data_IF_770317144153
#
_entry.id   IF_770317144153
#
_cell.length_a   1.000
_cell.length_b   1.000
_cell.length_c   1.000
_cell.angle_alpha   90.00
_cell.angle_beta   90.00
_cell.angle_gamma   90.00
#
_symmetry.space_group_name_H-M   'P 1'
#
loop_
_entity.id
_entity.type
_entity.pdbx_description
1 polymer ?
#
# COMPACT_ATOMS: atom_id res chain seq x y z
N UNK A 1 34.06 -53.67 21.65
CA UNK A 1 33.01 -53.14 20.59
C UNK A 1 32.35 -51.87 21.41
N UNK A 2 32.58 -50.40 20.88
CA UNK A 2 32.14 -49.50 21.40
C UNK A 2 31.96 -48.30 20.42
N UNK A 3 32.29 -48.35 19.06
CA UNK A 3 32.31 -47.51 18.16
C UNK A 3 30.35 -47.62 17.25
N UNK A 4 29.51 -48.09 17.26
CA UNK A 4 28.27 -48.07 16.74
C UNK A 4 27.29 -47.24 17.30
N UNK A 5 27.28 -46.85 17.96
CA UNK A 5 26.10 -45.83 18.40
C UNK A 5 26.06 -44.32 18.44
N UNK A 6 27.35 -44.11 18.35
CA UNK A 6 27.49 -42.46 18.00
C UNK A 6 26.54 -42.01 16.79
N UNK A 7 27.85 -43.08 16.00
CA UNK A 7 27.56 -42.33 14.13
C UNK A 7 26.06 -42.17 14.03
N UNK A 8 25.57 -43.55 14.26
CA UNK A 8 24.10 -43.77 14.05
C UNK A 8 23.07 -42.23 14.05
N UNK A 9 23.22 -41.44 15.90
CA UNK A 9 22.55 -40.37 16.34
C UNK A 9 23.05 -39.45 15.36
N UNK A 10 24.37 -39.45 15.11
CA UNK A 10 24.69 -37.88 14.26
C UNK A 10 24.01 -38.03 13.05
N UNK A 11 24.30 -39.39 12.41
CA UNK A 11 23.59 -39.61 10.37
C UNK A 11 21.77 -39.16 10.92
N UNK A 12 21.90 -39.54 11.77
CA UNK A 12 19.95 -39.38 11.94
C UNK A 12 19.35 -38.01 12.20
N UNK A 13 20.26 -37.59 13.20
CA UNK A 13 20.18 -36.02 13.31
C UNK A 13 20.19 -35.25 12.05
N UNK A 14 21.21 -35.63 11.33
CA UNK A 14 21.51 -34.44 10.28
C UNK A 14 20.66 -34.72 9.11
N UNK A 15 20.07 -35.91 8.91
CA UNK A 15 18.31 -36.19 7.80
C UNK A 15 17.54 -35.76 8.48
N UNK A 16 17.34 -35.69 9.38
CA UNK A 16 15.99 -34.41 10.10
C UNK A 16 16.26 -33.28 9.61
N UNK A 17 17.38 -32.35 9.78
CA UNK A 17 17.64 -31.32 9.34
C UNK A 17 18.11 -30.73 8.12
N UNK A 18 18.27 -32.08 7.38
CA UNK A 18 18.22 -31.84 5.53
C UNK A 18 16.44 -31.98 4.83
N UNK A 19 16.03 -32.73 6.21
CA UNK A 19 14.68 -33.01 5.80
C UNK A 19 13.53 -31.32 6.29
N UNK A 20 14.02 -30.68 6.96
CA UNK A 20 14.00 -29.24 7.33
C UNK A 20 14.12 -28.21 6.18
N UNK A 21 15.27 -28.35 6.40
CA UNK A 21 16.08 -27.10 5.10
C UNK A 21 14.86 -27.66 3.81
N UNK A 22 15.01 -29.50 3.18
CA UNK A 22 14.30 -29.30 1.80
C UNK A 22 12.54 -29.30 2.31
N UNK A 23 12.15 -29.30 3.02
CA UNK A 23 10.94 -28.84 3.36
C UNK A 23 10.61 -26.89 2.85
N UNK A 24 11.39 -26.18 3.80
CA UNK A 24 11.27 -25.00 3.57
C UNK A 24 11.94 -24.44 1.95
N UNK A 25 12.58 -25.18 1.48
CA UNK A 25 12.96 -24.81 0.64
C UNK A 25 11.82 -25.05 -0.85
N UNK A 26 10.77 -26.16 -0.27
CA UNK A 26 9.95 -26.51 -1.04
C UNK A 26 8.66 -25.61 -0.94
N UNK A 27 8.61 -24.98 0.26
CA UNK A 27 7.39 -24.35 0.84
C UNK A 27 8.06 -22.66 0.17
N UNK A 28 9.31 -21.98 0.29
CA UNK A 28 10.07 -20.69 -0.81
C UNK A 28 9.55 -20.90 -2.19
N UNK A 29 9.96 -22.23 -2.68
CA UNK A 29 9.74 -22.77 -4.59
C UNK A 29 8.44 -22.17 -4.22
N UNK A 30 7.27 -23.04 -3.72
CA UNK A 30 5.78 -22.67 -3.79
C UNK A 30 5.40 -21.56 -3.56
N UNK A 31 5.84 -20.77 -3.10
CA UNK A 31 5.39 -19.20 -2.97
C UNK A 31 6.30 -18.66 -4.18
N UNK A 32 7.20 -18.29 -4.64
CA UNK A 32 8.13 -18.03 -5.85
C UNK A 32 7.16 -18.56 -7.25
N UNK A 33 6.57 -19.92 -7.13
CA UNK A 33 5.77 -20.31 -7.97
C UNK A 33 4.10 -19.72 -8.57
N UNK A 34 3.94 -19.75 -7.35
CA UNK A 34 2.68 -19.12 -7.11
C UNK A 34 2.62 -17.56 -7.19
N UNK A 35 3.86 -17.01 -7.04
CA UNK A 35 3.76 -15.25 -6.74
C UNK A 35 4.09 -15.58 -9.07
N UNK A 36 4.93 -16.09 -8.81
CA UNK A 36 5.01 -16.04 -10.89
C UNK A 36 3.46 -16.53 -11.36
N UNK A 37 3.08 -17.27 -10.88
CA UNK A 37 1.63 -17.50 -11.66
C UNK A 37 0.63 -16.48 -11.33
N UNK A 38 0.94 -15.63 -10.41
CA UNK A 38 0.39 -14.20 -9.95
C UNK A 38 0.41 -13.55 -10.74
N UNK A 39 1.91 -13.15 -11.36
CA UNK A 39 2.99 -12.43 -12.15
C UNK A 39 2.10 -12.57 -13.65
N UNK A 40 2.43 -13.94 -13.94
CA UNK A 40 1.50 -14.49 -15.53
C UNK A 40 0.52 -14.25 -15.74
N UNK A 41 -0.07 -13.73 -14.48
CA UNK A 41 -2.41 -13.68 -14.52
C UNK A 41 -1.50 -11.87 -14.64
N UNK A 42 -1.44 -11.27 -13.95
CA UNK A 42 -0.87 -9.82 -14.29
C UNK A 42 -0.64 -9.58 -15.62
N UNK A 43 0.34 -10.06 -16.29
CA UNK A 43 1.03 -9.45 -17.67
C UNK A 43 -0.42 -10.01 -18.99
N UNK A 44 -1.52 -10.70 -18.34
CA UNK A 44 -2.52 -11.14 -19.52
C UNK A 44 -3.56 -9.95 -19.20
N UNK A 45 -3.94 -9.13 -18.42
CA UNK A 45 -4.98 -8.07 -18.34
C UNK A 45 -4.87 -7.05 -19.01
N UNK A 46 -3.40 -6.57 -18.72
CA UNK A 46 -2.99 -4.72 -18.50
C UNK A 46 -2.22 -4.57 -19.78
N UNK A 47 -2.74 -4.58 -20.61
CA UNK A 47 -3.02 -3.83 -22.28
C UNK A 47 -2.36 -2.31 -22.21
N UNK A 48 -1.74 -1.60 -21.33
CA UNK A 48 -1.17 -0.01 -21.65
C UNK A 48 -0.89 1.12 -20.68
N UNK A 49 -1.12 2.05 -21.34
CA UNK A 49 0.07 3.67 -21.11
C UNK A 49 -0.16 4.61 -22.35
N UNK A 50 0.12 5.94 -22.09
CA UNK A 50 -0.25 7.20 -21.12
C UNK A 50 -0.06 8.15 -21.88
N UNK A 51 -1.24 9.56 -20.95
CA UNK A 51 -0.78 10.79 -21.92
C UNK A 51 -0.93 11.71 -20.01
N UNK A 52 -0.47 13.19 -20.54
CA UNK A 52 -0.10 13.89 -19.20
C UNK A 52 -1.29 14.90 -18.55
N UNK A 53 -1.33 14.91 -17.13
CA UNK A 53 -2.22 15.60 -16.34
C UNK A 53 -3.76 15.70 -15.92
N UNK A 54 -3.89 15.59 -14.94
CA UNK A 54 -5.39 15.71 -14.29
C UNK A 54 -6.12 14.39 -14.09
N UNK A 55 -5.47 13.56 -14.38
CA UNK A 55 -6.09 12.10 -15.06
C UNK A 55 -5.90 11.01 -14.13
N UNK A 56 -5.42 11.61 -12.94
CA UNK A 56 -5.05 10.32 -11.29
C UNK A 56 -6.23 9.48 -11.24
N UNK A 57 -7.77 9.86 -10.97
CA UNK A 57 -8.62 9.22 -10.94
C UNK A 57 -9.08 8.17 -12.03
N UNK A 58 -9.03 8.70 -13.04
CA UNK A 58 -9.19 7.43 -13.95
C UNK A 58 -7.96 6.94 -14.78
N UNK A 59 -6.58 7.37 -14.45
CA UNK A 59 -5.96 6.97 -14.89
C UNK A 59 -4.84 5.60 -14.44
N UNK A 60 -5.25 4.79 -13.40
CA UNK A 60 -5.29 3.95 -13.20
C UNK A 60 -5.79 2.80 -14.02
N UNK A 61 -6.77 3.11 -15.09
CA UNK A 61 -7.71 2.27 -15.86
C UNK A 61 -7.14 2.10 -17.72
N UNK A 62 -6.77 3.28 -17.99
CA UNK A 62 -6.59 3.75 -19.68
C UNK A 62 -5.12 3.90 -20.10
N UNK A 63 -5.19 3.08 -21.64
CA UNK A 63 -3.79 3.39 -22.51
C UNK A 63 -4.00 1.99 -22.58
N UNK A 64 -3.16 1.61 -24.02
CA UNK A 64 -3.23 0.60 -24.85
C UNK A 64 -1.73 0.35 -25.53
N UNK A 65 -0.49 -0.27 -25.24
CA UNK A 65 0.61 -0.17 -25.59
C UNK A 65 1.91 -1.18 -25.24
N UNK A 66 2.60 -1.60 -26.01
CA UNK A 66 3.16 -3.05 -25.68
C UNK A 66 4.33 -2.66 -24.90
N UNK A 67 5.15 -3.93 -24.41
CA UNK A 67 6.06 -4.39 -23.55
C UNK A 67 7.41 -3.47 -22.97
N UNK A 68 7.28 -2.75 -22.85
CA UNK A 68 8.85 -1.98 -22.41
C UNK A 68 8.84 -1.35 -20.63
N UNK A 69 8.34 -2.21 -20.17
CA UNK A 69 8.35 -2.63 -18.41
C UNK A 69 9.85 -3.22 -18.66
N UNK A 70 10.67 -2.50 -17.60
CA UNK A 70 12.22 -2.91 -18.09
C UNK A 70 12.45 -3.80 -16.79
N UNK A 71 13.34 -5.17 -16.63
CA UNK A 71 13.34 -5.44 -15.24
C UNK A 71 13.62 -5.02 -14.15
N UNK A 72 13.30 -5.50 -13.44
CA UNK A 72 13.23 -5.03 -11.64
C UNK A 72 14.99 -4.42 -11.30
N UNK A 73 15.68 -5.34 -11.84
CA UNK A 73 16.98 -4.83 -11.94
C UNK A 73 17.43 -3.64 -13.26
N UNK A 74 16.65 -3.11 -13.41
CA UNK A 74 17.33 -1.51 -14.13
C UNK A 74 16.45 -0.39 -13.05
N UNK A 75 15.25 -0.42 -12.50
CA UNK A 75 15.23 0.38 -11.71
C UNK A 75 15.78 0.00 -10.17
N UNK A 76 16.51 -1.22 -9.90
CA UNK A 76 17.71 -1.06 -8.97
C UNK A 76 18.59 -0.34 -9.10
N UNK A 77 18.98 -0.45 -10.76
CA UNK A 77 20.24 0.46 -10.74
C UNK A 77 20.17 1.95 -10.84
N UNK A 78 18.87 2.49 -10.84
CA UNK A 78 18.61 3.91 -11.10
C UNK A 78 18.26 3.86 -8.93
N UNK A 79 17.84 3.26 -8.84
CA UNK A 79 17.76 3.34 -6.84
C UNK A 79 18.57 2.31 -6.00
N UNK A 80 19.70 2.42 -6.06
CA UNK A 80 20.66 1.69 -5.52
C UNK A 80 20.29 1.34 -3.99
N UNK A 81 19.94 0.60 -3.22
CA UNK A 81 19.68 0.02 -2.15
C UNK A 81 18.36 0.61 -1.81
N UNK A 82 17.40 1.15 -2.51
CA UNK A 82 16.17 1.55 -2.28
C UNK A 82 14.99 0.86 -2.66
N UNK A 83 15.71 -0.57 -3.58
CA UNK A 83 15.06 -0.89 -4.31
C UNK A 83 14.89 -2.46 -4.20
N UNK A 84 15.17 -2.72 -2.64
CA UNK A 84 14.98 -4.65 -2.21
C UNK A 84 14.55 -4.20 -0.93
N UNK A 85 13.07 -5.24 -0.69
CA UNK A 85 12.71 -5.28 0.30
C UNK A 85 12.98 -5.43 1.24
N UNK A 86 12.30 -4.55 1.87
CA UNK A 86 13.12 -3.67 4.10
C UNK A 86 12.72 -5.29 4.47
N UNK A 87 13.57 -4.96 5.72
CA UNK A 87 13.22 -5.96 6.61
C UNK A 87 12.30 -6.12 7.38
N UNK A 88 11.44 -6.92 8.08
CA UNK A 88 10.56 -6.60 8.88
C UNK A 88 10.83 -6.11 9.91
N UNK A 89 10.91 -5.28 10.75
CA UNK A 89 11.40 -5.12 12.17
C UNK A 89 9.81 -5.13 12.98
N UNK A 90 9.66 -6.61 13.73
CA UNK A 90 8.44 -5.97 14.82
C UNK A 90 8.96 -5.26 15.75
N UNK A 91 7.76 -4.35 15.79
CA UNK A 91 7.68 -3.63 16.87
C UNK A 91 6.68 -3.85 17.79
N UNK A 92 6.69 -4.28 19.11
CA UNK A 92 5.63 -4.95 20.53
C UNK A 92 4.44 -3.89 20.08
N UNK A 93 3.77 -5.03 19.92
CA UNK A 93 2.22 -4.55 19.30
C UNK A 93 1.38 -3.48 18.24
N UNK A 94 2.78 -3.18 17.45
CA UNK A 94 2.89 -2.17 16.41
C UNK A 94 1.86 -2.40 15.43
N UNK A 95 0.75 -3.20 15.14
CA UNK A 95 -0.95 -3.16 14.16
C UNK A 95 -1.52 -2.25 15.07
N UNK A 96 -1.29 -2.74 16.73
CA UNK A 96 -2.51 -1.78 17.40
C UNK A 96 -2.20 -0.70 17.25
N UNK A 97 -0.60 -0.13 17.78
CA UNK A 97 -1.00 1.10 17.88
C UNK A 97 -0.79 2.33 16.85
N UNK A 98 -0.62 1.53 15.28
CA UNK A 98 -0.96 2.30 14.23
C UNK A 98 -2.41 2.32 14.30
N UNK A 99 -3.59 1.07 14.82
CA UNK A 99 -4.69 1.59 14.46
C UNK A 99 -5.25 2.68 16.18
N UNK A 100 -4.44 2.57 17.35
CA UNK A 100 -4.69 3.89 18.38
C UNK A 100 -4.45 5.08 17.61
N UNK A 101 -3.29 5.34 16.59
CA UNK A 101 -3.67 6.87 16.61
C UNK A 101 -4.29 6.70 15.30
N UNK A 102 -4.99 6.10 14.60
CA UNK A 102 -5.94 6.68 13.34
C UNK A 102 -7.25 6.74 13.99
N UNK A 103 -7.40 5.60 15.31
CA UNK A 103 -8.38 6.02 15.73
C UNK A 103 -8.74 7.26 16.37
N UNK A 104 -7.43 7.82 17.07
CA UNK A 104 -7.05 9.15 17.80
C UNK A 104 -7.74 10.02 16.71
N UNK A 105 -6.96 10.14 15.55
CA UNK A 105 -7.16 10.97 14.52
C UNK A 105 -8.62 11.21 14.08
N UNK A 106 -9.38 10.47 13.70
CA UNK A 106 -10.98 10.15 13.54
C UNK A 106 -11.55 10.96 14.90
N UNK A 107 -11.36 10.67 16.10
CA UNK A 107 -11.67 10.65 17.37
C UNK A 107 -11.49 12.52 17.96
N UNK A 108 -10.15 12.70 17.35
CA UNK A 108 -10.15 14.51 17.15
C UNK A 108 -10.95 15.09 16.19
N UNK A 109 -11.35 14.70 15.12
CA UNK A 109 -11.51 15.13 13.93
C UNK A 109 -10.60 15.83 13.35
N UNK A 110 -9.19 15.52 13.31
CA UNK A 110 -8.25 15.92 12.71
C UNK A 110 -8.50 16.02 10.99
N UNK A 111 -8.80 16.98 10.29
CA UNK A 111 -8.54 17.26 8.98
C UNK A 111 -7.03 17.59 8.46
N UNK A 112 -6.89 17.17 7.05
CA UNK A 112 -6.34 17.05 5.82
C UNK A 112 -6.40 17.74 5.08
N UNK A 113 -5.42 18.01 3.69
CA UNK A 113 -6.01 17.99 2.42
C UNK A 113 -5.56 16.32 2.04
N UNK A 114 -6.37 15.85 1.35
CA UNK A 114 -5.93 14.84 0.60
C UNK A 114 -5.51 14.78 -0.58
N UNK A 115 -3.98 14.97 -1.31
CA UNK A 115 -2.80 15.04 -1.73
C UNK A 115 -2.57 13.81 -2.83
N UNK A 116 -2.74 14.05 -3.74
CA UNK A 116 -1.76 12.18 -4.79
C UNK A 116 -0.75 13.10 -5.51
N UNK A 117 0.36 12.12 -5.71
CA UNK A 117 1.14 12.60 -6.57
C UNK A 117 1.55 13.16 -7.68
N UNK A 118 1.28 14.45 -7.62
CA UNK A 118 1.07 15.53 -8.62
C UNK A 118 2.18 15.72 -8.62
N UNK A 119 2.86 16.39 -9.85
CA UNK A 119 4.33 17.85 -9.42
C UNK A 119 3.10 18.89 -9.00
N UNK A 120 2.36 19.22 -9.94
CA UNK A 120 1.44 20.86 -9.47
C UNK A 120 1.22 20.50 -7.94
N UNK A 121 1.03 19.89 -7.64
CA UNK A 121 0.71 20.01 -5.86
C UNK A 121 1.80 19.59 -4.61
N UNK A 122 3.13 18.96 -5.64
CA UNK A 122 4.66 19.32 -5.02
C UNK A 122 4.94 20.63 -5.06
N UNK A 123 5.08 21.52 -6.07
CA UNK A 123 5.16 22.65 -6.78
C UNK A 123 4.55 23.71 -5.90
N UNK A 124 3.34 23.41 -5.59
CA UNK A 124 2.57 24.43 -4.52
C UNK A 124 2.86 24.25 -3.41
N UNK A 125 3.44 23.29 -2.74
CA UNK A 125 3.32 22.95 -1.25
C UNK A 125 2.43 22.33 -0.81
N UNK A 126 1.82 21.48 -1.26
CA UNK A 126 0.55 20.76 -0.78
C UNK A 126 0.75 19.08 -1.02
N UNK A 127 1.60 18.76 -0.25
CA UNK A 127 2.69 17.34 -0.30
C UNK A 127 3.43 17.68 1.15
N UNK A 128 3.03 17.91 2.14
CA UNK A 128 3.46 18.00 2.98
C UNK A 128 4.19 16.82 3.93
N UNK A 129 3.69 16.10 3.82
CA UNK A 129 4.85 14.31 4.65
C UNK A 129 5.45 14.34 3.12
N UNK A 130 5.36 14.34 2.09
CA UNK A 130 6.83 14.33 1.15
C UNK A 130 7.68 15.09 0.93
N UNK A 131 7.41 16.35 1.78
CA UNK A 131 8.54 17.42 1.68
C UNK A 131 8.87 17.55 3.25
N UNK A 132 8.79 17.04 4.27
CA UNK A 132 9.21 16.41 5.47
C UNK A 132 9.94 15.08 5.07
N UNK A 133 9.57 14.46 4.70
CA UNK A 133 10.68 13.19 4.12
C UNK A 133 11.97 13.75 3.89
N UNK A 134 11.94 14.91 3.17
CA UNK A 134 13.18 15.48 2.39
C UNK A 134 13.61 16.61 2.96
N UNK A 135 13.09 17.03 4.13
CA UNK A 135 13.88 18.00 5.19
C UNK A 135 14.35 17.25 6.57
N UNK A 136 15.08 18.03 7.19
CA UNK A 136 15.51 17.73 9.09
C UNK A 136 14.06 18.26 9.60
N UNK A 137 14.21 17.64 11.26
CA UNK A 137 12.85 18.56 12.06
C UNK A 137 11.71 17.25 12.54
N UNK A 138 10.99 17.63 13.60
CA UNK A 138 9.97 16.39 13.83
C UNK A 138 8.94 16.55 12.50
N UNK A 139 7.93 15.46 12.48
CA UNK A 139 6.55 15.60 12.29
C UNK A 139 5.76 16.14 12.49
N UNK A 140 5.60 17.51 11.70
CA UNK A 140 4.44 18.27 11.67
C UNK A 140 3.05 17.65 12.27
N UNK A 141 1.94 18.34 12.97
CA UNK A 141 0.76 17.61 12.71
C UNK A 141 0.19 17.97 11.66
N UNK A 142 -1.33 17.32 11.47
CA UNK A 142 -2.20 17.38 10.65
C UNK A 142 -2.62 18.47 10.50
N UNK A 143 -3.05 19.26 9.77
CA UNK A 143 -4.34 20.25 9.64
C UNK A 143 -4.52 20.40 8.16
N UNK A 144 -5.59 21.51 7.58
CA UNK A 144 -5.77 21.49 6.41
C UNK A 144 -5.44 22.20 5.10
N UNK A 145 -4.13 22.38 5.25
CA UNK A 145 -3.02 22.77 5.12
C UNK A 145 -1.49 21.52 4.70
N UNK A 146 -1.57 20.41 5.25
CA UNK A 146 -1.08 19.43 5.28
C UNK A 146 -1.69 18.44 4.44
N UNK A 147 -0.72 18.07 3.31
CA UNK A 147 -0.98 17.54 1.60
C UNK A 147 -0.75 15.88 2.44
N UNK A 148 -1.19 14.82 2.15
CA UNK A 148 -1.02 13.42 1.52
C UNK A 148 -2.22 12.67 1.20
N UNK A 149 -1.98 11.41 1.30
CA UNK A 149 -3.03 10.84 0.26
C UNK A 149 -3.05 9.24 1.44
N UNK A 150 -3.84 8.18 1.33
CA UNK A 150 -4.27 7.24 1.55
C UNK A 150 -2.76 6.51 2.38
N UNK A 151 -2.20 6.01 1.49
CA UNK A 151 -0.40 5.01 1.77
C UNK A 151 -0.01 6.18 2.80
N UNK A 152 0.25 7.31 2.87
CA UNK A 152 0.99 8.49 3.50
C UNK A 152 0.02 8.38 4.94
N UNK A 153 -1.37 8.59 4.83
CA UNK A 153 -2.03 8.59 6.20
C UNK A 153 -1.23 7.11 6.87
N UNK A 154 -1.53 5.92 6.67
CA UNK A 154 -1.18 4.87 7.66
C UNK A 154 0.34 4.86 7.60
N UNK A 155 1.33 5.07 6.84
CA UNK A 155 2.42 5.48 7.00
C UNK A 155 2.65 7.10 8.28
N UNK A 156 2.18 7.85 8.01
CA UNK A 156 2.22 9.32 8.43
C UNK A 156 1.97 8.23 10.21
N UNK A 157 0.81 7.59 10.32
CA UNK A 157 -0.09 7.11 11.71
C UNK A 157 1.07 6.35 12.45
N UNK A 158 1.65 5.60 11.56
CA UNK A 158 2.80 4.45 12.33
C UNK A 158 4.05 5.30 12.55
N UNK A 159 4.49 6.40 12.01
CA UNK A 159 5.03 7.18 12.46
C UNK A 159 4.95 7.84 13.26
N UNK A 160 3.87 8.73 13.89
CA UNK A 160 3.74 9.22 14.68
C UNK A 160 3.25 8.31 16.35
N UNK A 161 2.83 6.72 16.07
CA UNK A 161 2.77 6.02 16.92
C UNK A 161 4.08 5.56 17.30
N UNK A 162 5.12 5.35 16.27
CA UNK A 162 6.70 5.23 17.14
C UNK A 162 6.71 3.79 16.82
N UNK A 163 6.30 3.81 15.68
CA UNK A 163 6.44 2.11 15.16
C UNK A 163 7.09 2.36 13.76
N UNK A 164 7.02 2.97 13.05
CA UNK A 164 8.22 3.63 11.57
C UNK A 164 9.57 4.95 12.34
N UNK A 165 10.29 4.49 11.73
CA UNK A 165 11.32 5.96 11.89
C UNK A 165 11.21 6.76 10.80
N UNK A 166 12.08 7.50 10.83
CA UNK A 166 11.79 8.61 9.44
C UNK A 166 13.37 8.08 8.20
N UNK A 167 14.24 7.33 8.92
CA UNK A 167 14.90 6.52 8.16
C UNK A 167 14.37 5.49 7.26
N UNK A 168 13.20 4.97 7.87
CA UNK A 168 12.69 3.52 7.26
C UNK A 168 11.70 3.80 6.57
N UNK A 169 10.98 4.90 6.90
CA UNK A 169 9.97 5.57 5.65
C UNK A 169 10.50 6.31 5.12
N UNK A 170 11.77 6.94 4.65
CA UNK A 170 12.45 7.41 3.52
C UNK A 170 12.88 5.99 2.40
N UNK A 171 13.04 5.14 2.92
CA UNK A 171 13.42 3.88 2.06
C UNK A 171 11.91 3.22 1.46
N UNK A 172 11.00 3.21 2.46
CA UNK A 172 9.20 2.92 2.24
C UNK A 172 9.02 3.59 1.03
N UNK A 173 8.84 5.05 1.09
CA UNK A 173 7.71 5.64 0.11
C UNK A 173 8.65 6.90 -0.32
N UNK A 174 9.77 7.19 0.17
CA UNK A 174 10.37 8.91 -0.69
C UNK A 174 10.73 8.22 -2.40
N UNK A 175 10.08 8.36 -2.74
CA UNK A 175 9.54 8.47 -4.34
C UNK A 175 10.37 9.94 -5.00
N UNK A 176 11.83 9.23 -4.78
CA UNK A 176 12.83 10.85 -5.93
C UNK A 176 12.24 11.87 -6.85
N UNK A 177 12.14 12.55 -7.15
CA UNK A 177 11.65 13.48 -8.44
C UNK A 177 13.05 14.05 -8.26
N UNK A 178 12.53 14.56 -9.98
CA UNK A 178 13.58 15.20 -10.90
C UNK A 178 13.58 16.89 -9.70
N UNK A 179 14.55 17.46 -10.13
CA UNK A 179 14.53 18.59 -9.43
C UNK A 179 13.83 20.27 -9.34
N UNK A 180 12.70 19.61 -11.00
CA UNK A 180 11.79 20.30 -11.61
C UNK A 180 10.59 19.76 -10.65
N UNK A 181 10.66 18.70 -9.98
CA UNK A 181 9.36 18.09 -9.04
C UNK A 181 8.94 16.78 -10.02
N UNK A 182 8.84 16.51 -11.18
CA UNK A 182 8.83 15.69 -12.27
C UNK A 182 9.66 14.02 -11.96
N UNK A 183 8.81 12.87 -13.02
CA UNK A 183 9.63 12.11 -13.19
C UNK A 183 9.80 11.65 -14.50
N UNK A 184 10.56 10.33 -14.53
CA UNK A 184 10.83 9.67 -15.39
C UNK A 184 9.88 8.79 -16.00
N UNK A 185 9.06 9.12 -17.02
CA UNK A 185 7.78 8.30 -17.22
C UNK A 185 7.57 7.20 -16.10
N UNK A 186 7.16 5.66 -16.54
CA UNK A 186 6.66 4.45 -15.86
C UNK A 186 7.55 4.38 -13.91
N UNK A 187 8.12 5.53 -14.07
CA UNK A 187 8.53 5.16 -12.41
C UNK A 187 7.07 5.56 -11.33
N UNK A 188 6.61 6.07 -11.68
CA UNK A 188 5.39 6.32 -10.56
C UNK A 188 4.61 5.07 -10.61
N UNK A 189 4.44 4.59 -11.71
CA UNK A 189 3.54 3.39 -11.84
C UNK A 189 4.61 1.59 -11.50
N UNK A 190 5.69 1.78 -11.22
CA UNK A 190 6.82 0.69 -11.56
C UNK A 190 6.49 1.56 -9.09
N UNK A 191 6.98 2.76 -8.90
CA UNK A 191 6.94 2.58 -7.39
C UNK A 191 5.78 2.53 -6.65
N UNK A 192 4.65 2.39 -7.02
CA UNK A 192 3.18 2.09 -6.56
C UNK A 192 2.77 0.51 -6.69
N UNK A 193 2.99 0.13 -7.79
CA UNK A 193 3.35 -1.52 -7.79
C UNK A 193 4.18 -2.06 -6.48
N UNK A 194 5.28 -1.49 -6.30
CA UNK A 194 6.33 -1.99 -5.17
C UNK A 194 5.76 -1.76 -3.72
N UNK A 195 5.34 -0.11 -3.66
CA UNK A 195 4.97 0.00 -2.26
C UNK A 195 3.92 -0.82 -2.24
N UNK A 196 3.25 -1.62 -2.73
CA UNK A 196 1.92 -2.44 -2.44
C UNK A 196 2.97 -3.92 -1.96
N UNK A 197 3.72 -3.62 -2.56
CA UNK A 197 4.52 -5.30 -2.14
C UNK A 197 5.42 -5.37 -0.77
N UNK A 198 5.61 -3.48 -0.71
CA UNK A 198 6.70 -3.66 0.69
C UNK A 198 5.43 -2.74 1.87
N UNK A 199 4.48 -2.75 1.86
CA UNK A 199 3.79 -2.07 2.62
C UNK A 199 2.68 -3.60 3.16
N UNK A 200 2.81 -4.40 2.83
CA UNK A 200 2.34 -6.16 2.90
C UNK A 200 3.06 -7.31 2.64
N UNK A 201 4.15 -7.04 3.03
CA UNK A 201 5.64 -7.59 2.78
C UNK A 201 5.70 -8.96 3.44
N UNK A 202 4.28 -9.35 4.30
CA UNK A 202 4.77 -10.58 4.42
C UNK A 202 3.09 -10.86 5.25
N UNK A 203 2.67 -12.67 4.78
CA UNK A 203 0.92 -13.07 5.71
C UNK A 203 -0.06 -12.40 4.81
N UNK A 204 0.45 -12.22 3.18
CA UNK A 204 -0.76 -11.81 2.91
C UNK A 204 -1.62 -12.43 2.62
N UNK A 205 -3.02 -12.38 2.28
CA UNK A 205 -4.23 -12.96 2.24
C UNK A 205 -4.91 -11.88 1.40
N UNK A 206 -6.27 -12.87 0.80
CA UNK A 206 -7.35 -11.76 0.31
C UNK A 206 -8.90 -12.34 0.86
N UNK A 207 -9.24 -10.80 0.75
CA UNK A 207 -10.50 -10.90 1.73
C UNK A 207 -11.53 -11.58 0.22
N UNK A 208 -12.91 -11.99 0.05
CA UNK A 208 -13.42 -12.77 -0.49
C UNK A 208 -15.32 -12.61 0.39
N UNK A 209 -15.29 -11.84 1.33
CA UNK A 209 -16.42 -12.04 2.04
C UNK A 209 -16.99 -13.22 1.54
N UNK A 210 -16.83 -14.26 1.95
CA UNK A 210 -16.95 -16.11 1.94
C UNK A 210 -17.44 -16.33 3.65
N UNK A 211 -18.49 -16.75 3.88
CA UNK A 211 -18.69 -17.42 5.71
C UNK A 211 -17.52 -18.08 5.78
N UNK A 212 -17.40 -17.61 6.81
CA UNK A 212 -15.57 -18.82 6.91
C UNK A 212 -14.30 -18.49 6.67
N UNK A 213 -14.28 -17.18 6.02
CA UNK A 213 -13.18 -17.03 4.85
C UNK A 213 -11.92 -16.12 5.64
N UNK A 214 -10.88 -15.54 5.31
CA UNK A 214 -9.73 -14.83 6.01
C UNK A 214 -10.07 -13.63 6.08
N UNK A 215 -10.33 -12.79 6.98
CA UNK A 215 -10.99 -11.42 7.70
C UNK A 215 -9.76 -10.48 8.20
N UNK A 216 -9.76 -9.40 7.59
CA UNK A 216 -8.45 -8.87 8.27
C UNK A 216 -8.53 -8.56 9.86
N UNK A 217 -7.84 -8.44 10.51
CA UNK A 217 -7.27 -8.34 12.25
C UNK A 217 -7.08 -6.96 12.35
N UNK A 218 -6.99 -6.55 13.72
CA UNK A 218 -6.98 -5.06 13.81
C UNK A 218 -5.50 -4.59 13.63
N UNK A 219 -5.42 -3.15 12.88
CA UNK A 219 -4.07 -2.89 12.17
C UNK A 219 -3.31 -3.62 11.61
N UNK A 220 -4.41 -4.75 10.54
CA UNK A 220 -3.52 -5.00 9.19
C UNK A 220 -4.29 -3.87 8.36
N UNK A 221 -2.98 -4.25 7.04
CA UNK A 221 -3.24 -2.64 6.19
C UNK A 221 -4.11 -3.37 5.42
N UNK A 222 -5.48 -3.28 4.54
CA UNK A 222 -6.12 -3.30 3.51
C UNK A 222 -6.16 -2.74 2.19
N UNK A 223 -5.91 -3.38 1.13
CA UNK A 223 -5.65 -2.24 0.04
C UNK A 223 -6.76 -3.21 -1.34
N UNK A 224 -6.91 -2.17 -2.24
CA UNK A 224 -7.72 -2.69 -3.36
C UNK A 224 -6.94 -2.57 -4.23
N UNK A 225 -6.85 -3.82 -5.06
CA UNK A 225 -5.93 -4.19 -5.86
C UNK A 225 -4.62 -4.21 -5.54
N UNK A 226 -3.83 -5.09 -6.57
CA UNK A 226 -2.09 -5.48 -6.50
C UNK A 226 -1.03 -4.13 -6.23
N UNK A 227 -1.91 -3.48 -7.06
CA UNK A 227 -1.41 -1.85 -7.22
C UNK A 227 -1.55 -0.61 -6.24
N UNK A 228 -2.63 -1.39 -5.59
CA UNK A 228 -2.90 -0.40 -4.28
C UNK A 228 -3.45 1.08 -4.73
N UNK A 229 -4.77 0.77 -5.25
CA UNK A 229 -5.86 2.40 -5.82
C UNK A 229 -5.92 2.60 -4.64
N UNK A 230 -6.63 1.92 -3.53
CA UNK A 230 -6.26 2.62 -2.16
C UNK A 230 -6.04 1.63 -1.21
N UNK A 231 -5.91 2.48 0.10
CA UNK A 231 -4.95 1.47 1.00
C UNK A 231 -5.77 2.04 2.46
N UNK A 232 -5.91 0.86 2.96
CA UNK A 232 -6.48 1.81 4.44
C UNK A 232 -6.17 0.50 5.50
N UNK A 233 -6.80 0.81 6.89
CA UNK A 233 -6.27 -0.04 8.20
C UNK A 233 -7.21 -0.40 8.55
N UNK A 234 -7.72 -2.07 9.05
CA UNK A 234 -8.65 -2.45 9.53
C UNK A 234 -8.61 -2.22 11.08
N UNK A 235 -9.99 -1.95 11.23
CA UNK A 235 -10.27 -1.57 12.76
C UNK A 235 -10.34 -2.76 13.95
N UNK A 236 -10.23 -3.83 12.99
CA UNK A 236 -10.78 -5.23 13.93
C UNK A 236 -11.95 -5.34 14.00
N UNK A 237 -13.21 -4.94 13.91
CA UNK A 237 -14.80 -4.58 13.87
C UNK A 237 -15.47 -5.33 13.02
N UNK A 238 -16.59 -5.43 12.55
CA UNK A 238 -17.57 -5.32 11.76
C UNK A 238 -18.26 -4.33 11.45
N UNK A 239 -18.55 -3.66 10.17
CA UNK A 239 -19.43 -2.66 10.19
C UNK A 239 -21.20 -2.62 10.48
N UNK A 240 -21.72 -2.72 9.47
CA UNK A 240 -23.27 -2.93 10.01
C UNK A 240 -23.75 -3.84 8.70
N UNK A 241 -23.06 -3.66 7.66
CA UNK A 241 -23.28 -4.75 6.57
C UNK A 241 -22.73 -5.92 6.85
N UNK A 242 -21.97 -6.38 7.45
CA UNK A 242 -21.27 -7.53 8.16
C UNK A 242 -19.71 -7.74 6.97
N UNK A 243 -19.33 -6.26 6.46
CA UNK A 243 -18.01 -6.90 6.33
C UNK A 243 -17.12 -5.78 6.96
N UNK A 244 -15.37 -5.85 6.95
CA UNK A 244 -14.94 -5.44 7.87
C UNK A 244 -14.90 -4.29 7.79
N UNK A 245 -14.39 -3.56 8.94
CA UNK A 245 -14.84 -1.76 9.30
C UNK A 245 -13.00 -1.51 9.07
N UNK A 246 -13.06 -0.29 8.95
CA UNK A 246 -11.77 0.32 8.24
C UNK A 246 -11.37 1.75 8.83
N UNK A 247 -10.35 2.28 8.69
CA UNK A 247 -9.54 3.76 8.75
C UNK A 247 -9.35 4.09 7.45
N UNK A 248 -10.35 4.91 6.85
CA UNK A 248 -9.93 5.16 5.58
C UNK A 248 -9.52 6.84 5.37
N UNK A 249 -8.12 6.84 5.14
CA UNK A 249 -8.02 8.16 4.79
C UNK A 249 -7.81 9.01 3.07
N UNK A 250 -9.21 9.01 2.54
CA UNK A 250 -9.85 9.14 1.67
C UNK A 250 -11.55 10.02 1.59
N UNK A 251 -11.32 10.53 0.51
CA UNK A 251 -13.08 11.58 1.05
C UNK A 251 -14.18 10.41 0.07
N UNK A 252 -14.39 9.38 -0.39
CA UNK A 252 -15.02 8.39 -0.43
C UNK A 252 -15.24 7.03 0.97
N UNK A 253 -16.17 7.24 1.25
CA UNK A 253 -18.00 6.84 0.51
C UNK A 253 -18.20 8.71 0.78
N UNK A 254 -18.24 9.13 2.19
CA UNK A 254 -18.70 9.91 3.15
C UNK A 254 -19.16 11.41 2.20
N UNK A 255 -17.53 11.75 1.17
CA UNK A 255 -17.88 13.42 0.72
C UNK A 255 -17.81 13.02 -0.97
N UNK A 256 -18.70 13.49 -1.89
CA UNK A 256 -18.67 13.84 -3.10
C UNK A 256 -17.14 13.92 -3.74
N UNK A 257 -16.82 13.15 -5.37
CA UNK A 257 -15.94 14.20 -5.66
C UNK A 257 -15.97 15.29 -6.46
N UNK A 258 -15.64 16.27 -5.81
CA UNK A 258 -15.47 17.82 -6.39
C UNK A 258 -14.03 18.27 -6.90
N UNK A 259 -14.00 18.89 -7.80
CA UNK A 259 -12.66 19.67 -8.87
C UNK A 259 -12.65 20.54 -7.80
N UNK A 260 -11.38 21.07 -7.61
CA UNK A 260 -10.94 22.63 -6.92
C UNK A 260 -9.79 23.02 -7.93
N UNK A 261 -10.34 24.21 -8.06
CA UNK A 261 -10.04 25.15 -9.36
C UNK A 261 -8.87 26.01 -8.68
N UNK A 262 -8.16 26.09 -7.79
CA UNK A 262 -7.14 26.50 -7.01
C UNK A 262 -5.93 25.66 -7.26
N UNK A 263 -6.09 24.34 -6.96
CA UNK A 263 -5.28 23.34 -7.44
C UNK A 263 -4.97 23.17 -8.51
N UNK A 264 -6.14 22.69 -9.63
CA UNK A 264 -6.30 22.14 -10.97
C UNK A 264 -6.57 20.93 -10.71
N UNK A 265 -7.09 20.70 -9.62
CA UNK A 265 -7.15 18.40 -9.30
C UNK A 265 -8.02 18.36 -8.47
N UNK A 266 -8.08 17.26 -7.77
CA UNK A 266 -9.26 16.81 -7.15
C UNK A 266 -8.81 16.90 -5.84
N UNK A 267 -7.86 17.53 -5.28
CA UNK A 267 -7.16 17.94 -4.21
C UNK A 267 -8.21 18.99 -3.11
N UNK A 268 -8.93 17.94 -1.74
CA UNK A 268 -9.68 18.57 -1.09
C UNK A 268 -9.28 18.67 0.43
N UNK A 269 -9.43 19.86 1.52
CA UNK A 269 -9.41 19.62 2.78
C UNK A 269 -10.67 18.19 3.11
N UNK A 270 -10.48 17.16 3.75
CA UNK A 270 -11.04 16.20 4.03
C UNK A 270 -10.89 15.74 5.75
N UNK A 271 -11.64 15.19 6.10
CA UNK A 271 -11.51 14.03 7.22
C UNK A 271 -9.88 13.25 6.93
N UNK A 272 -9.18 13.43 7.76
CA UNK A 272 -7.99 12.75 7.77
C UNK A 272 -8.19 11.41 8.01
N UNK A 273 -8.74 10.84 8.68
CA UNK A 273 -9.46 9.47 8.47
C UNK A 273 -10.87 9.37 8.89
N UNK A 274 -11.73 8.71 8.46
CA UNK A 274 -13.03 8.34 8.54
C UNK A 274 -13.08 6.71 9.07
N UNK A 275 -14.31 6.51 9.51
CA UNK A 275 -14.42 4.76 9.46
C UNK A 275 -15.48 4.82 8.78
N UNK A 276 -15.30 3.71 7.59
CA UNK A 276 -16.10 3.22 6.97
C UNK A 276 -15.84 1.37 6.67
N UNK A 277 -16.35 0.51 6.05
CA UNK A 277 -16.49 -0.62 5.01
C UNK A 277 -16.15 -1.20 4.22
N UNK A 278 -15.19 -2.56 4.31
CA UNK A 278 -14.81 -3.19 3.22
C UNK A 278 -16.10 -2.82 1.99
N UNK A 279 -17.49 -3.10 1.97
CA UNK A 279 -18.66 -2.98 1.30
C UNK A 279 -18.91 -1.92 0.56
N UNK A 280 -18.92 -0.77 1.70
CA UNK A 280 -19.45 0.72 1.12
C UNK A 280 -18.17 1.43 0.62
N UNK A 281 -16.86 1.26 0.94
CA UNK A 281 -15.66 1.85 0.23
C UNK A 281 -16.17 1.34 -1.27
N UNK A 282 -16.13 -0.29 -1.44
CA UNK A 282 -16.03 -0.11 -2.52
C UNK A 282 -16.88 -0.13 -3.61
N UNK A 283 -18.26 0.07 -2.98
CA UNK A 283 -19.24 0.71 -3.57
C UNK A 283 -18.96 2.32 -4.06
N UNK A 284 -18.08 2.76 -2.98
CA UNK A 284 -17.57 4.08 -3.59
C UNK A 284 -16.82 4.21 -4.58
N UNK A 285 -15.96 3.30 -4.40
CA UNK A 285 -15.40 3.24 -5.83
C UNK A 285 -15.83 3.07 -6.99
N UNK A 286 -17.02 2.29 -7.16
CA UNK A 286 -17.55 1.69 -8.39
C UNK A 286 -17.91 3.05 -8.93
N UNK A 287 -18.91 3.98 -7.63
CA UNK A 287 -19.97 4.79 -7.87
C UNK A 287 -19.07 6.26 -8.55
N UNK A 288 -17.98 6.11 -8.54
CA UNK A 288 -16.62 7.35 -8.62
C UNK A 288 -16.85 7.63 -10.35
N UNK A 289 -16.81 9.00 -10.69
CA UNK A 289 -17.15 9.37 -11.70
C UNK A 289 -16.12 10.54 -11.76
N UNK A 290 -15.37 10.68 -13.54
CA UNK A 290 -14.84 12.29 -14.04
C UNK A 290 -15.35 12.10 -15.18
N UNK A 291 -15.55 13.73 -15.28
CA UNK A 291 -16.30 14.10 -16.73
C UNK A 291 -17.50 13.41 -16.72
N UNK A 292 -18.32 12.73 -16.22
CA UNK A 292 -19.47 12.10 -16.18
C UNK A 292 -19.02 10.30 -16.68
N UNK A 293 -17.41 9.99 -16.74
CA UNK A 293 -17.91 8.51 -17.04
C UNK A 293 -17.32 7.61 -15.64
N UNK A 294 -17.35 6.44 -15.94
CA UNK A 294 -17.23 5.51 -14.90
C UNK A 294 -15.61 5.66 -14.59
N UNK A 295 -15.23 5.78 -13.24
CA UNK A 295 -13.35 5.74 -12.86
C UNK A 295 -13.46 4.13 -13.20
N UNK A 296 -13.88 3.01 -12.67
CA UNK A 296 -13.67 1.51 -12.72
C UNK A 296 -14.72 1.20 -13.31
N UNK A 297 -14.38 -0.17 -14.02
CA UNK A 297 -15.22 -0.80 -14.57
C UNK A 297 -16.30 -1.68 -13.33
N UNK A 298 -17.57 -1.74 -13.34
CA UNK A 298 -18.25 -2.70 -12.32
C UNK A 298 -18.38 -3.53 -12.89
N UNK A 299 -17.83 -4.44 -14.03
CA UNK A 299 -17.53 -5.77 -14.30
C UNK A 299 -16.71 -6.47 -13.74
N UNK A 300 -15.69 -5.84 -13.94
CA UNK A 300 -13.94 -6.14 -12.81
C UNK A 300 -14.34 -6.56 -11.55
N UNK A 301 -13.96 -7.25 -10.80
CA UNK A 301 -14.08 -6.93 -9.40
C UNK A 301 -12.67 -6.38 -9.04
N UNK A 302 -12.81 -6.06 -8.06
CA UNK A 302 -11.45 -5.56 -7.05
C UNK A 302 -10.92 -6.55 -6.84
N UNK A 303 -9.63 -6.92 -6.62
CA UNK A 303 -8.66 -7.78 -5.41
C UNK A 303 -8.47 -7.37 -4.28
N UNK A 304 -9.17 -7.32 -2.86
CA UNK A 304 -9.03 -6.66 -1.75
C UNK A 304 -7.91 -7.60 -1.20
N UNK A 305 -6.99 -7.31 -0.47
CA UNK A 305 -5.85 -7.59 -0.72
C UNK A 305 -5.35 -7.48 0.88
N UNK A 306 -4.98 -7.95 2.14
CA UNK A 306 -4.61 -7.55 3.69
C UNK A 306 -3.43 -8.50 3.94
N UNK A 307 -2.96 -7.59 5.47
CA UNK A 307 -2.08 -8.04 5.65
C UNK A 307 -1.10 -7.33 6.88
N UNK A 308 -0.34 -7.71 7.63
CA UNK A 308 0.22 -6.82 8.49
C UNK A 308 1.17 -5.62 8.15
N UNK A 309 1.72 -4.73 8.39
CA UNK A 309 2.20 -3.71 7.93
C UNK A 309 3.77 -4.33 8.05
N UNK A 310 4.79 -3.21 7.67
CA UNK A 310 6.60 -3.74 7.63
C UNK A 310 7.06 -3.44 9.18
N UNK A 311 6.32 -3.69 10.04
CA UNK A 311 6.54 -3.74 11.58
C UNK A 311 5.85 -4.99 12.71
#
# INVERSE_FOLDING_TARGET
>A
MLVSVVEINSAAAMVQVLRRVGASVDDVARILSRDTEAIARRMRSTKGVLENADSDVASAVRSTVADHRKASSHYSGIYPGRWHQLSVRRVENGPARVADELERIYRAGDRSRWANYDPKLFQQGHRSLEMWLKTEGPLAPLSEHYGLNCWEMVTYAATRAGVLDKPRLRELIELRRRPDGTWNGDHLDMWLQRMGDWLIPEGRRTYTGAPGGPVPERGDIVMWNANAEHVTVATGRTGADGSPELYSSWYLPKHPLTWDEVTKSFSQVTDSVQITTVDELTKGMYALRYKGEPCYDPTVPFEIIFGRGPW
#
